data_IF_206679362107
#
_entry.id   IF_206679362107
#
_cell.length_a   1.000
_cell.length_b   1.000
_cell.length_c   1.000
_cell.angle_alpha   90.00
_cell.angle_beta   90.00
_cell.angle_gamma   90.00
#
_symmetry.space_group_name_H-M   'P 1'
#
loop_
_entity.id
_entity.type
_entity.pdbx_description
1 polymer ?
#
# COMPACT_ATOMS: atom_id res chain seq x y z
N UNK A 1 -5.33 -31.65 -12.97
CA UNK A 1 -4.72 -31.34 -13.84
C UNK A 1 -3.40 -30.21 -13.65
N UNK A 2 -2.26 -30.08 -13.98
CA UNK A 2 -1.44 -29.11 -12.98
C UNK A 2 -0.06 -28.75 -14.45
N UNK A 3 -0.19 -27.41 -14.64
CA UNK A 3 0.82 -27.08 -15.39
C UNK A 3 1.92 -26.55 -14.63
N UNK A 4 3.09 -26.43 -15.78
CA UNK A 4 3.95 -25.64 -15.50
C UNK A 4 3.76 -24.14 -15.72
N UNK A 5 3.71 -23.38 -14.53
CA UNK A 5 3.63 -21.92 -15.66
C UNK A 5 4.47 -21.66 -16.04
N UNK A 6 3.77 -21.16 -17.41
CA UNK A 6 4.79 -20.16 -18.40
C UNK A 6 6.19 -19.78 -17.95
N UNK A 7 5.29 -18.92 -17.01
CA UNK A 7 6.31 -17.23 -16.64
C UNK A 7 7.05 -17.96 -15.61
N UNK A 8 7.35 -18.73 -14.87
CA UNK A 8 8.46 -19.23 -14.14
C UNK A 8 10.05 -19.30 -14.78
N UNK A 9 10.99 -18.42 -13.92
CA UNK A 9 12.06 -18.15 -14.46
C UNK A 9 12.79 -19.47 -13.99
N UNK A 10 13.25 -20.40 -15.26
CA UNK A 10 13.76 -21.58 -14.97
C UNK A 10 15.00 -21.74 -15.67
N UNK A 11 16.55 -22.28 -14.81
CA UNK A 11 17.71 -22.03 -15.83
C UNK A 11 18.80 -23.42 -15.01
N UNK A 12 19.42 -23.85 -15.27
CA UNK A 12 19.98 -24.89 -14.72
C UNK A 12 22.00 -24.49 -14.75
N UNK A 13 22.20 -25.19 -13.33
CA UNK A 13 23.72 -25.00 -13.16
C UNK A 13 23.96 -25.65 -12.44
N UNK A 14 25.41 -26.20 -13.01
CA UNK A 14 26.32 -27.39 -12.32
C UNK A 14 25.29 -28.78 -12.27
N UNK A 15 24.61 -28.94 -13.24
CA UNK A 15 23.38 -30.08 -14.06
C UNK A 15 22.30 -30.31 -12.75
N UNK A 16 22.03 -29.47 -11.94
CA UNK A 16 20.79 -28.67 -11.17
C UNK A 16 20.03 -27.74 -12.10
N UNK A 17 18.47 -27.96 -12.24
CA UNK A 17 17.77 -27.28 -12.24
C UNK A 17 16.67 -26.11 -11.27
N UNK A 18 17.24 -25.02 -11.89
CA UNK A 18 17.10 -24.38 -10.45
C UNK A 18 15.49 -23.59 -10.63
N UNK A 19 14.30 -23.49 -10.31
CA UNK A 19 13.02 -22.83 -10.11
C UNK A 19 13.04 -21.53 -9.60
N UNK A 20 12.23 -20.19 -10.24
CA UNK A 20 11.73 -19.06 -9.24
C UNK A 20 10.29 -18.91 -9.72
N UNK A 21 9.68 -18.88 -8.31
CA UNK A 21 8.17 -18.67 -8.30
C UNK A 21 8.20 -17.31 -7.91
N UNK A 22 7.00 -17.54 -7.42
CA UNK A 22 6.19 -16.25 -7.01
C UNK A 22 7.41 -15.38 -5.79
N UNK A 23 8.06 -15.81 -4.81
CA UNK A 23 8.86 -15.50 -3.92
C UNK A 23 9.91 -14.93 -4.30
N UNK A 24 10.34 -14.63 -5.69
CA UNK A 24 11.75 -14.92 -6.27
C UNK A 24 13.18 -15.98 -5.79
N UNK A 25 12.40 -16.80 -4.59
CA UNK A 25 14.02 -18.16 -4.04
C UNK A 25 13.75 -18.96 -5.29
N UNK A 26 14.98 -19.55 -5.10
CA UNK A 26 15.76 -20.54 -6.08
C UNK A 26 14.93 -21.55 -5.54
N UNK A 27 14.29 -22.48 -5.90
CA UNK A 27 13.55 -23.78 -5.88
C UNK A 27 14.87 -24.89 -6.54
N UNK A 28 15.96 -25.91 -5.87
CA UNK A 28 16.53 -26.90 -6.45
C UNK A 28 15.50 -28.07 -6.73
N UNK A 29 15.70 -28.42 -7.88
CA UNK A 29 15.00 -29.77 -8.71
C UNK A 29 16.15 -30.48 -8.18
N UNK A 30 16.06 -31.37 -7.30
CA UNK A 30 17.06 -32.61 -7.62
C UNK A 30 17.58 -33.60 -8.30
N UNK A 31 19.11 -33.58 -8.53
CA UNK A 31 19.47 -34.13 -9.84
C UNK A 31 19.07 -36.04 -10.07
N UNK A 32 18.34 -36.27 -8.63
CA UNK A 32 18.31 -37.76 -8.88
C UNK A 32 16.67 -37.47 -9.68
N UNK A 33 15.39 -36.73 -9.79
CA UNK A 33 14.61 -36.82 -10.44
C UNK A 33 15.04 -36.95 -12.06
N UNK A 34 13.87 -37.83 -12.49
CA UNK A 34 14.87 -37.75 -14.15
C UNK A 34 14.33 -36.49 -15.34
N UNK A 35 15.36 -36.43 -15.91
CA UNK A 35 15.23 -35.16 -16.89
C UNK A 35 14.00 -35.19 -17.38
N UNK A 36 13.35 -36.65 -17.68
CA UNK A 36 12.32 -37.33 -19.02
C UNK A 36 11.24 -36.39 -18.40
N UNK A 37 11.42 -36.63 -17.26
CA UNK A 37 10.04 -36.52 -16.69
C UNK A 37 9.86 -34.89 -16.40
N UNK A 38 10.67 -34.11 -15.86
CA UNK A 38 11.25 -32.62 -16.14
C UNK A 38 10.67 -32.39 -17.24
N UNK A 39 11.12 -32.35 -18.58
CA UNK A 39 11.03 -32.32 -19.78
C UNK A 39 9.48 -32.00 -20.00
N UNK A 40 8.79 -33.29 -20.06
CA UNK A 40 7.57 -33.71 -19.91
C UNK A 40 6.86 -33.32 -18.88
N UNK A 41 6.93 -32.62 -17.65
CA UNK A 41 6.34 -31.81 -17.16
C UNK A 41 5.90 -30.22 -17.30
N UNK A 42 7.24 -29.68 -18.11
CA UNK A 42 7.20 -28.44 -18.49
C UNK A 42 6.30 -28.38 -19.95
N UNK A 43 5.98 -29.47 -20.54
CA UNK A 43 5.49 -29.42 -22.30
C UNK A 43 4.25 -30.10 -22.11
N UNK A 44 3.48 -30.81 -21.09
CA UNK A 44 2.26 -31.50 -20.77
C UNK A 44 1.77 -31.00 -19.68
N UNK A 45 0.53 -30.86 -19.38
CA UNK A 45 -0.30 -31.33 -18.08
C UNK A 45 -0.19 -32.60 -17.11
N UNK A 46 0.00 -32.53 -15.71
CA UNK A 46 -0.20 -33.95 -15.08
C UNK A 46 -1.01 -33.80 -13.82
N UNK A 47 -1.38 -35.17 -13.30
CA UNK A 47 -2.31 -35.33 -11.91
C UNK A 47 -1.25 -34.76 -10.77
N UNK A 48 -1.79 -34.60 -10.18
CA UNK A 48 -1.18 -33.74 -9.09
C UNK A 48 -0.68 -35.02 -8.02
N UNK A 49 -1.36 -36.20 -7.99
CA UNK A 49 -0.92 -37.59 -7.87
C UNK A 49 0.71 -37.89 -8.40
N UNK A 50 0.31 -37.67 -9.42
CA UNK A 50 1.72 -38.27 -10.39
C UNK A 50 3.09 -37.17 -9.92
N UNK A 51 2.72 -35.99 -10.33
CA UNK A 51 3.62 -35.33 -9.88
C UNK A 51 4.33 -35.68 -8.00
N UNK A 52 3.35 -36.06 -7.68
CA UNK A 52 3.74 -36.21 -6.01
C UNK A 52 4.74 -37.33 -6.05
N UNK A 53 4.40 -38.54 -7.23
CA UNK A 53 5.01 -39.48 -7.14
C UNK A 53 6.69 -39.60 -7.17
N UNK A 54 6.82 -38.02 -7.84
CA UNK A 54 8.07 -38.09 -8.43
C UNK A 54 8.55 -37.31 -7.65
N UNK A 55 8.48 -36.03 -7.49
CA UNK A 55 8.72 -35.27 -6.84
C UNK A 55 8.64 -34.78 -5.17
N UNK A 56 7.89 -35.92 -4.41
CA UNK A 56 7.37 -36.05 -3.77
C UNK A 56 6.46 -34.59 -2.69
N UNK A 57 5.49 -35.12 -1.93
CA UNK A 57 4.81 -34.14 -1.15
C UNK A 57 5.57 -33.01 -1.03
N UNK A 58 6.70 -33.07 -0.54
CA UNK A 58 7.28 -31.66 0.10
C UNK A 58 7.53 -30.34 -1.09
N UNK A 59 8.37 -31.33 -2.10
CA UNK A 59 8.73 -30.36 -3.34
C UNK A 59 7.28 -30.63 -4.13
N UNK A 60 6.43 -30.82 -4.36
CA UNK A 60 5.16 -30.11 -4.88
C UNK A 60 4.40 -29.70 -4.07
N UNK A 61 4.13 -29.23 -2.79
CA UNK A 61 3.68 -28.14 -2.04
C UNK A 61 4.12 -27.23 -2.40
N UNK A 62 5.47 -27.12 -2.23
CA UNK A 62 6.63 -25.64 -2.25
C UNK A 62 6.24 -25.07 -3.95
N UNK A 63 6.45 -26.06 -4.51
CA UNK A 63 6.01 -25.47 -6.38
C UNK A 63 4.70 -25.29 -6.47
N UNK A 64 3.65 -25.78 -5.77
CA UNK A 64 2.36 -25.02 -5.47
C UNK A 64 2.59 -23.40 -5.02
N UNK A 65 2.95 -23.27 -4.27
CA UNK A 65 2.99 -21.95 -2.87
C UNK A 65 3.58 -21.06 -3.91
N UNK A 66 4.64 -21.27 -4.68
CA UNK A 66 5.17 -20.82 -5.24
C UNK A 66 4.80 -20.61 -6.86
N UNK A 67 3.45 -20.56 -6.72
CA UNK A 67 2.97 -20.82 -8.21
C UNK A 67 3.87 -21.57 -9.24
N UNK A 68 4.61 -21.75 -8.91
CA UNK A 68 5.14 -22.90 -10.27
C UNK A 68 4.13 -23.83 -10.70
N UNK A 69 3.63 -24.67 -10.30
CA UNK A 69 2.45 -25.12 -10.63
C UNK A 69 1.22 -24.63 -10.48
N UNK A 70 0.42 -24.42 -11.34
CA UNK A 70 -0.91 -23.78 -11.23
C UNK A 70 -1.97 -24.58 -12.22
N UNK A 71 -3.78 -24.62 -11.58
CA UNK A 71 -4.31 -25.38 -12.01
C UNK A 71 -4.92 -25.19 -13.56
N UNK A 72 -4.46 -23.78 -13.90
CA UNK A 72 -4.91 -23.15 -15.20
C UNK A 72 -3.73 -23.06 -16.47
N UNK A 73 -3.80 -23.69 -17.37
CA UNK A 73 -3.22 -23.48 -18.56
C UNK A 73 -2.85 -22.04 -18.81
N UNK A 74 -2.08 -21.25 -18.90
CA UNK A 74 -1.94 -19.68 -19.74
C UNK A 74 -1.95 -20.43 -21.04
N UNK A 75 -3.00 -19.98 -21.73
CA UNK A 75 -2.75 -19.44 -23.26
C UNK A 75 -1.13 -18.32 -23.73
N UNK A 76 -0.43 -18.75 -24.04
CA UNK A 76 1.07 -17.74 -24.15
C UNK A 76 1.00 -17.01 -25.74
N UNK A 77 -0.26 -16.95 -26.47
CA UNK A 77 -0.28 -16.28 -27.75
C UNK A 77 -1.17 -15.65 -27.40
N UNK A 78 -2.18 -15.32 -26.77
CA UNK A 78 -2.88 -14.52 -26.13
C UNK A 78 -2.61 -13.28 -25.82
N UNK A 79 -3.21 -12.12 -26.10
CA UNK A 79 -2.56 -10.46 -25.82
C UNK A 79 -2.72 -10.34 -24.19
N UNK A 80 -3.20 -11.25 -23.80
CA UNK A 80 -3.33 -11.03 -22.62
C UNK A 80 -2.07 -12.09 -21.56
N UNK A 81 -1.64 -12.51 -21.87
CA UNK A 81 -0.93 -13.96 -21.43
C UNK A 81 0.40 -13.27 -20.33
N UNK A 82 0.86 -12.39 -21.12
CA UNK A 82 1.86 -12.21 -19.81
C UNK A 82 1.58 -10.94 -18.49
N UNK A 83 -0.06 -10.38 -18.77
CA UNK A 83 -0.44 -10.13 -17.52
C UNK A 83 -1.22 -11.45 -17.09
N UNK A 84 -2.02 -12.10 -17.67
CA UNK A 84 -2.40 -12.96 -16.86
C UNK A 84 -1.27 -13.75 -16.39
N UNK A 85 0.12 -13.99 -16.34
CA UNK A 85 1.13 -14.69 -15.71
C UNK A 85 1.29 -13.97 -14.95
N UNK A 86 1.51 -12.35 -14.34
CA UNK A 86 2.08 -11.92 -13.64
C UNK A 86 1.44 -12.04 -12.74
N UNK A 87 -0.30 -11.96 -13.19
CA UNK A 87 -0.83 -11.97 -11.92
C UNK A 87 -0.95 -13.10 -11.11
N UNK A 88 -0.84 -14.17 -12.07
CA UNK A 88 -1.11 -15.88 -11.55
C UNK A 88 0.36 -15.91 -10.65
N UNK A 89 1.69 -15.44 -11.30
CA UNK A 89 2.78 -16.06 -10.56
C UNK A 89 2.58 -15.18 -9.30
N UNK A 90 2.31 -13.72 -9.38
CA UNK A 90 2.45 -12.97 -7.96
C UNK A 90 1.31 -12.49 -7.38
N UNK A 91 0.29 -13.22 -7.55
CA UNK A 91 -1.07 -12.24 -6.93
C UNK A 91 -1.50 -13.73 -6.60
N UNK A 92 -1.91 -14.88 -7.30
CA UNK A 92 -2.96 -15.84 -6.86
C UNK A 92 -4.05 -15.79 -7.79
N UNK A 93 -4.30 -14.96 -8.18
CA UNK A 93 -5.50 -14.06 -8.35
C UNK A 93 -6.36 -14.19 -10.00
N UNK A 94 -7.66 -14.87 -10.15
CA UNK A 94 -8.19 -14.73 -11.32
C UNK A 94 -7.98 -13.17 -11.79
N UNK A 95 -7.83 -13.55 -13.32
CA UNK A 95 -7.74 -12.28 -14.18
C UNK A 95 -8.71 -12.05 -14.82
N UNK A 96 -9.66 -12.97 -14.79
CA UNK A 96 -10.97 -13.06 -15.32
C UNK A 96 -12.10 -12.12 -14.64
N UNK A 97 -11.61 -11.95 -13.11
CA UNK A 97 -12.50 -10.67 -12.54
C UNK A 97 -12.02 -9.12 -12.84
N UNK A 98 -10.93 -8.80 -14.06
CA UNK A 98 -10.87 -7.85 -14.00
C UNK A 98 -11.28 -7.84 -15.75
N UNK A 99 -11.51 -8.87 -16.19
CA UNK A 99 -12.42 -8.90 -17.75
C UNK A 99 -13.97 -8.52 -17.84
N UNK A 100 -14.81 -8.54 -16.53
CA UNK A 100 -15.68 -8.75 -16.48
C UNK A 100 -16.51 -7.14 -15.86
N UNK A 101 -15.46 -6.20 -15.74
CA UNK A 101 -15.98 -4.86 -14.53
C UNK A 101 -15.56 -3.85 -16.12
N UNK A 102 -16.96 -2.95 -15.54
CA UNK A 102 -17.35 -2.15 -16.29
C UNK A 102 -16.84 -0.08 -15.32
N UNK A 103 -16.12 0.21 -16.64
CA UNK A 103 -15.19 1.48 -15.50
C UNK A 103 -16.19 3.01 -15.87
N UNK A 104 -16.27 3.75 -14.94
CA UNK A 104 -16.88 5.19 -15.97
C UNK A 104 -15.52 5.92 -15.27
N UNK A 105 -14.87 6.52 -16.87
CA UNK A 105 -13.52 7.18 -16.76
C UNK A 105 -14.20 9.07 -16.78
N UNK A 106 -14.02 9.77 -15.61
CA UNK A 106 -14.78 11.12 -16.11
C UNK A 106 -13.49 11.85 -16.06
N UNK A 107 -13.60 12.03 -17.81
CA UNK A 107 -12.31 13.22 -18.48
C UNK A 107 -11.70 12.30 -19.28
N UNK A 108 -11.20 12.68 -20.82
CA UNK A 108 -11.35 12.07 -21.97
C UNK A 108 -9.24 12.91 -21.92
N UNK A 109 -8.57 13.69 -20.58
CA UNK A 109 -7.92 14.86 -20.63
C UNK A 109 -6.67 13.40 -20.40
N UNK A 110 -5.56 14.08 -20.39
CA UNK A 110 -4.17 13.91 -20.22
C UNK A 110 -4.25 12.12 -19.14
N UNK A 111 -5.03 12.26 -18.16
CA UNK A 111 -4.54 10.95 -17.21
C UNK A 111 -6.03 10.13 -17.68
N UNK A 112 -7.43 10.70 -18.16
CA UNK A 112 -8.06 10.08 -18.59
C UNK A 112 -7.72 9.04 -19.97
N UNK A 113 -7.19 9.40 -21.15
CA UNK A 113 -6.45 9.07 -21.72
C UNK A 113 -5.34 7.75 -21.53
N UNK A 114 -4.52 8.03 -20.23
CA UNK A 114 -3.54 6.90 -20.21
C UNK A 114 -4.39 5.79 -19.33
N UNK A 115 -5.10 5.90 -18.56
CA UNK A 115 -5.85 5.27 -17.97
C UNK A 115 -6.97 4.62 -18.62
N UNK A 116 -7.38 5.49 -19.46
CA UNK A 116 -8.57 4.40 -20.68
C UNK A 116 -8.01 3.18 -21.64
N UNK A 117 -6.59 3.70 -21.96
CA UNK A 117 -5.90 3.02 -22.67
C UNK A 117 -5.24 1.51 -21.77
N UNK A 118 -4.69 1.87 -20.90
CA UNK A 118 -3.86 0.83 -19.75
C UNK A 118 -5.28 -0.26 -19.52
N UNK A 119 -6.59 0.35 -18.83
CA UNK A 119 -7.67 -0.34 -18.60
C UNK A 119 -8.22 -1.31 -19.85
N UNK A 120 -7.98 -0.71 -21.04
CA UNK A 120 -8.17 -1.49 -21.82
C UNK A 120 -7.45 -2.60 -22.49
N UNK A 121 -5.86 -2.20 -22.25
CA UNK A 121 -4.63 -3.44 -22.44
C UNK A 121 -5.21 -4.18 -21.59
N UNK A 122 -5.84 -4.11 -20.09
CA UNK A 122 -5.67 -5.03 -19.32
C UNK A 122 -7.61 -6.12 -19.90
N UNK A 123 -7.89 -5.77 -20.91
CA UNK A 123 -8.87 -6.29 -21.69
C UNK A 123 -10.78 -5.86 -20.56
N UNK A 124 -10.99 -4.93 -19.78
CA UNK A 124 -12.08 -5.08 -19.17
C UNK A 124 -13.11 -4.78 -19.98
N UNK A 125 -14.00 -5.21 -19.66
CA UNK A 125 -15.28 -5.48 -20.45
C UNK A 125 -15.67 -4.18 -20.82
N UNK A 126 -16.06 -2.99 -20.25
CA UNK A 126 -16.73 -1.68 -20.59
C UNK A 126 -16.03 -0.53 -20.09
N UNK A 127 -15.80 0.23 -20.88
CA UNK A 127 -15.56 1.85 -20.72
C UNK A 127 -16.18 2.70 -20.97
N UNK A 128 -17.13 3.69 -19.85
CA UNK A 128 -17.73 4.33 -20.36
C UNK A 128 -16.89 5.68 -20.20
N UNK A 129 -16.81 6.54 -21.30
CA UNK A 129 -15.76 7.94 -20.91
C UNK A 129 -16.37 9.01 -21.10
N UNK A 130 -16.69 10.02 -20.05
CA UNK A 130 -17.61 11.43 -20.11
C UNK A 130 -16.32 12.20 -20.30
N UNK A 131 -16.87 13.35 -21.08
CA UNK A 131 -15.61 14.09 -21.70
C UNK A 131 -17.06 15.08 -22.59
N UNK A 132 -16.92 16.78 -22.20
CA UNK A 132 -17.22 17.52 -23.56
C UNK A 132 -16.39 18.01 -24.26
N UNK A 133 -15.18 18.25 -23.75
CA UNK A 133 -14.25 19.05 -24.67
C UNK A 133 -14.10 18.62 -26.28
N UNK A 134 -13.27 19.72 -26.72
CA UNK A 134 -12.10 19.07 -28.16
C UNK A 134 -11.08 18.88 -27.89
N UNK A 135 -10.52 18.69 -28.98
CA UNK A 135 -9.19 18.32 -28.79
C UNK A 135 -8.17 19.84 -29.71
N UNK A 136 -7.19 20.46 -28.69
CA UNK A 136 -6.57 21.53 -28.76
C UNK A 136 -5.29 21.10 -29.31
N UNK A 137 -4.43 21.88 -29.82
CA UNK A 137 -2.95 21.67 -30.31
C UNK A 137 -2.22 21.98 -28.68
N UNK A 138 -2.72 22.58 -27.70
CA UNK A 138 -2.00 22.33 -26.58
C UNK A 138 -2.18 21.42 -25.64
N UNK A 139 -3.33 20.43 -26.21
CA UNK A 139 -3.39 18.49 -25.30
C UNK A 139 -2.20 18.03 -26.02
N UNK A 140 -1.83 18.12 -27.17
CA UNK A 140 -0.97 16.91 -28.29
C UNK A 140 0.29 16.87 -27.08
N UNK A 141 1.04 17.96 -26.42
CA UNK A 141 2.46 17.52 -25.86
C UNK A 141 1.78 16.47 -24.65
N UNK A 142 0.50 15.83 -24.37
CA UNK A 142 0.43 14.81 -22.55
C UNK A 142 -0.71 13.93 -23.03
N UNK A 143 -1.54 14.08 -24.03
CA UNK A 143 -3.05 13.80 -24.38
C UNK A 143 -2.65 12.38 -25.30
N UNK A 144 -1.74 11.71 -24.70
CA UNK A 144 -1.38 10.24 -25.80
C UNK A 144 -1.62 9.50 -26.77
N UNK A 145 -3.46 9.94 -26.58
CA UNK A 145 -4.25 9.27 -28.04
C UNK A 145 -4.68 10.11 -28.77
N UNK A 146 -4.21 11.11 -28.93
CA UNK A 146 -4.65 12.61 -29.82
C UNK A 146 -3.23 12.75 -30.36
N UNK A 147 -3.94 13.03 -31.69
CA UNK A 147 -2.60 13.72 -32.98
C UNK A 147 -2.69 14.77 -33.45
N UNK A 148 -2.21 15.18 -34.40
CA UNK A 148 -2.74 16.64 -34.55
C UNK A 148 -3.63 16.82 -36.09
N UNK A 149 -3.74 15.35 -36.14
CA UNK A 149 -5.24 15.67 -37.56
C UNK A 149 -6.04 15.35 -36.69
N UNK A 150 -6.46 15.29 -35.40
CA UNK A 150 -7.10 14.54 -34.20
C UNK A 150 -7.62 16.37 -34.10
N UNK A 151 -7.34 17.30 -33.88
CA UNK A 151 -7.40 18.95 -33.90
C UNK A 151 -8.90 19.15 -34.32
N UNK A 152 -9.35 19.85 -33.29
CA UNK A 152 -11.17 20.55 -33.77
C UNK A 152 -12.33 18.95 -33.33
N UNK A 153 -11.81 17.60 -33.03
CA UNK A 153 -12.51 16.81 -32.79
C UNK A 153 -13.21 16.63 -31.39
N UNK A 154 -14.20 16.15 -31.35
CA UNK A 154 -14.39 15.97 -29.73
C UNK A 154 -13.47 14.60 -29.12
N UNK A 155 -13.18 15.23 -27.96
CA UNK A 155 -12.34 13.63 -27.50
C UNK A 155 -12.53 12.46 -27.25
N UNK A 156 -14.18 12.35 -26.76
CA UNK A 156 -14.44 11.31 -26.65
C UNK A 156 -14.49 10.26 -27.50
N UNK A 157 -14.65 10.82 -28.97
CA UNK A 157 -15.00 9.86 -29.66
C UNK A 157 -13.43 10.00 -30.37
N UNK A 158 -12.64 10.21 -30.93
CA UNK A 158 -11.08 9.92 -30.91
C UNK A 158 -10.61 9.25 -29.85
N UNK A 159 -10.88 8.93 -28.99
CA UNK A 159 -11.08 7.67 -27.68
C UNK A 159 -11.20 6.69 -27.70
N UNK A 160 -12.33 7.02 -27.95
CA UNK A 160 -13.20 5.43 -28.28
C UNK A 160 -12.66 4.85 -29.70
N UNK A 161 -12.41 5.58 -30.84
CA UNK A 161 -11.92 4.86 -31.88
C UNK A 161 -10.45 4.56 -31.92
N UNK A 162 -9.56 5.06 -30.95
CA UNK A 162 -8.15 4.98 -30.59
C UNK A 162 -8.09 3.35 -29.93
N UNK A 163 -9.02 3.05 -28.94
CA UNK A 163 -8.80 2.20 -27.76
C UNK A 163 -9.67 1.13 -28.89
N UNK A 164 -10.46 1.08 -29.50
CA UNK A 164 -10.87 0.45 -30.32
C UNK A 164 -9.92 -0.54 -31.54
N UNK A 165 -9.10 0.55 -31.77
CA UNK A 165 -7.83 0.14 -32.78
C UNK A 165 -6.77 -0.70 -31.43
N UNK A 166 -6.96 -0.46 -30.71
CA UNK A 166 -5.82 -0.90 -29.66
C UNK A 166 -6.17 -2.48 -29.03
N UNK A 167 -7.58 -2.67 -28.81
CA UNK A 167 -8.58 -3.47 -28.53
C UNK A 167 -10.01 -3.57 -28.69
N UNK A 168 -10.25 -4.17 -29.35
CA UNK A 168 -11.56 -4.46 -30.21
C UNK A 168 -12.43 -5.31 -29.23
N UNK A 169 -11.87 -6.05 -27.88
CA UNK A 169 -12.70 -6.88 -27.15
C UNK A 169 -13.41 -5.94 -26.21
N UNK A 170 -12.92 -4.77 -26.12
CA UNK A 170 -13.21 -3.24 -25.05
C UNK A 170 -14.43 -2.79 -25.70
N UNK A 171 -15.39 -2.93 -25.15
CA UNK A 171 -16.29 -1.87 -25.36
C UNK A 171 -16.58 -0.59 -24.90
N UNK A 172 -16.30 0.37 -25.55
CA UNK A 172 -15.94 1.64 -25.08
C UNK A 172 -17.01 2.91 -25.78
N UNK A 173 -18.17 3.11 -24.55
CA UNK A 173 -18.56 4.04 -25.27
C UNK A 173 -18.96 5.49 -24.31
N UNK A 174 -18.87 6.32 -25.58
CA UNK A 174 -18.25 7.22 -25.42
C UNK A 174 -19.15 8.62 -24.96
N UNK A 175 -19.43 9.71 -24.04
CA UNK A 175 -20.55 10.31 -23.53
C UNK A 175 -20.24 11.88 -23.74
N UNK A 176 -20.94 12.31 -24.56
CA UNK A 176 -20.39 14.38 -24.79
C UNK A 176 -21.09 14.64 -23.46
N UNK A 177 -20.74 14.86 -22.48
CA UNK A 177 -21.15 15.57 -21.20
C UNK A 177 -20.69 16.74 -20.05
N UNK A 178 -20.78 17.41 -19.54
CA UNK A 178 -19.81 17.89 -18.72
C UNK A 178 -20.81 17.62 -16.96
N UNK A 179 -19.91 16.71 -16.64
CA UNK A 179 -20.20 16.29 -15.30
C UNK A 179 -20.49 17.76 -14.33
N UNK A 180 -21.72 17.65 -14.01
CA UNK A 180 -21.56 18.92 -13.06
C UNK A 180 -22.33 18.72 -11.56
N UNK A 181 -23.65 17.54 -11.52
CA UNK A 181 -24.29 16.92 -10.44
C UNK A 181 -24.43 15.33 -10.21
N UNK A 182 -24.87 15.07 -9.11
CA UNK A 182 -25.10 13.73 -9.04
C UNK A 182 -25.83 12.80 -9.66
N UNK A 183 -27.19 14.04 -10.23
CA UNK A 183 -28.14 13.55 -11.00
C UNK A 183 -27.63 13.12 -12.64
N UNK A 184 -26.61 13.38 -12.84
CA UNK A 184 -26.45 13.26 -14.38
C UNK A 184 -25.19 11.95 -14.09
N UNK A 185 -24.99 11.66 -13.15
CA UNK A 185 -24.06 10.18 -13.15
C UNK A 185 -25.25 9.52 -12.73
N UNK A 186 -26.54 9.92 -12.04
CA UNK A 186 -27.58 8.79 -12.10
C UNK A 186 -28.20 8.10 -13.40
N UNK A 187 -28.05 9.70 -14.40
CA UNK A 187 -28.66 9.16 -16.19
C UNK A 187 -27.77 8.36 -16.55
N UNK A 188 -26.37 8.42 -16.22
CA UNK A 188 -25.49 7.98 -16.90
C UNK A 188 -26.03 6.19 -16.54
N UNK A 189 -25.84 5.72 -15.31
CA UNK A 189 -26.15 4.58 -15.07
C UNK A 189 -27.29 4.24 -15.31
N UNK A 190 -28.29 5.07 -15.55
CA UNK A 190 -29.89 4.77 -15.39
C UNK A 190 -29.50 4.12 -17.36
N UNK A 191 -29.00 4.85 -18.08
CA UNK A 191 -28.53 4.76 -19.46
C UNK A 191 -27.63 3.48 -20.03
N UNK A 192 -26.67 3.44 -19.48
CA UNK A 192 -25.43 2.57 -19.74
C UNK A 192 -25.37 1.10 -18.82
N UNK A 193 -26.21 1.14 -17.82
CA UNK A 193 -26.39 0.36 -16.77
C UNK A 193 -24.77 0.65 -15.53
N UNK A 194 -25.03 -0.71 -15.04
CA UNK A 194 -24.00 -0.66 -13.56
C UNK A 194 -22.51 -0.60 -13.94
N UNK A 195 -22.08 0.43 -12.90
CA UNK A 195 -20.28 0.42 -12.70
C UNK A 195 -20.11 -0.03 -11.53
N UNK A 196 -18.57 -0.75 -11.65
CA UNK A 196 -17.79 -1.03 -10.89
C UNK A 196 -16.61 -0.33 -10.24
N UNK A 197 -16.44 0.69 -10.79
CA UNK A 197 -15.18 1.25 -10.63
C UNK A 197 -15.93 2.94 -11.15
N UNK A 198 -15.58 4.26 -10.44
CA UNK A 198 -15.03 5.17 -11.29
C UNK A 198 -13.78 5.71 -11.18
N UNK A 199 -13.29 6.49 -12.22
CA UNK A 199 -11.88 7.46 -12.55
C UNK A 199 -12.31 8.46 -12.49
N UNK A 200 -12.20 9.48 -11.64
CA UNK A 200 -12.44 10.80 -11.59
C UNK A 200 -10.99 11.23 -12.10
N UNK A 201 -10.81 11.71 -13.00
CA UNK A 201 -9.97 12.34 -14.40
C UNK A 201 -10.18 14.15 -14.82
N UNK A 202 -11.06 14.54 -14.12
CA UNK A 202 -11.44 15.88 -14.10
C UNK A 202 -11.11 17.20 -13.15
N UNK A 203 -11.36 18.27 -13.50
CA UNK A 203 -11.05 19.28 -12.54
C UNK A 203 -11.96 20.22 -11.70
N UNK A 204 -13.12 20.22 -13.09
CA UNK A 204 -13.95 21.26 -13.25
C UNK A 204 -15.39 20.33 -13.36
N UNK A 205 -16.35 20.99 -12.39
CA UNK A 205 -16.86 21.58 -11.24
C UNK A 205 -15.37 21.39 -10.53
N UNK A 206 -14.81 22.32 -9.55
CA UNK A 206 -14.34 22.72 -8.70
C UNK A 206 -14.60 21.38 -7.34
N UNK A 207 -15.88 21.42 -7.18
CA UNK A 207 -16.23 20.24 -6.15
C UNK A 207 -16.77 18.65 -6.62
N UNK A 208 -16.03 18.68 -8.03
CA UNK A 208 -16.46 17.39 -8.68
C UNK A 208 -16.21 16.47 -7.30
N UNK A 209 -15.33 16.25 -6.70
CA UNK A 209 -14.94 15.11 -6.08
C UNK A 209 -15.94 14.86 -4.89
N UNK A 210 -16.68 15.84 -4.81
CA UNK A 210 -17.98 16.05 -3.63
C UNK A 210 -19.27 15.13 -4.17
N UNK A 211 -19.04 15.59 -5.69
CA UNK A 211 -19.83 15.12 -6.31
C UNK A 211 -20.40 13.56 -6.14
N UNK A 212 -18.66 13.04 -6.98
CA UNK A 212 -18.26 11.26 -7.38
C UNK A 212 -18.30 11.18 -6.11
N UNK A 213 -18.04 11.38 -5.02
CA UNK A 213 -17.80 10.70 -3.57
C UNK A 213 -19.63 10.73 -3.39
N UNK A 214 -20.65 11.57 -3.55
CA UNK A 214 -21.56 11.52 -3.05
C UNK A 214 -22.40 10.48 -3.61
N UNK A 215 -22.22 10.10 -4.89
CA UNK A 215 -22.82 9.51 -5.69
C UNK A 215 -22.48 7.87 -5.41
N UNK A 216 -20.89 7.63 -5.30
CA UNK A 216 -20.23 6.33 -4.98
C UNK A 216 -20.47 5.93 -4.11
N UNK A 217 -20.31 6.73 -2.97
CA UNK A 217 -20.80 6.24 -1.44
C UNK A 217 -22.45 5.26 -1.62
N UNK A 218 -23.72 6.30 -2.36
CA UNK A 218 -25.06 6.22 -2.09
C UNK A 218 -24.96 4.48 -2.98
N UNK A 219 -24.15 4.25 -3.92
CA UNK A 219 -24.05 2.87 -4.93
C UNK A 219 -23.19 2.05 -4.07
N UNK A 220 -22.73 2.13 -3.58
CA UNK A 220 -20.99 1.36 -2.90
C UNK A 220 -20.12 1.28 -3.73
N UNK A 221 -19.93 1.96 -4.65
CA UNK A 221 -18.87 1.83 -6.08
C UNK A 221 -17.59 2.49 -5.48
N UNK A 222 -16.37 1.97 -5.91
CA UNK A 222 -15.42 2.17 -5.46
C UNK A 222 -14.73 3.70 -6.66
N UNK A 223 -14.34 4.36 -5.71
CA UNK A 223 -13.64 5.39 -7.06
C UNK A 223 -12.15 5.78 -6.71
N UNK A 224 -11.44 6.36 -7.39
CA UNK A 224 -10.29 7.07 -7.96
C UNK A 224 -9.70 8.33 -8.33
N UNK A 225 -9.14 9.39 -7.13
CA UNK A 225 -9.27 10.77 -7.80
C UNK A 225 -7.66 10.64 -7.49
N UNK A 226 -7.10 11.68 -8.82
CA UNK A 226 -5.70 12.07 -8.96
C UNK A 226 -5.48 12.93 -9.65
N UNK A 227 -4.30 14.07 -9.54
CA UNK A 227 -4.04 14.78 -10.73
C UNK A 227 -2.60 15.64 -10.33
N UNK A 228 -2.44 17.02 -11.42
CA UNK A 228 -0.80 17.39 -10.95
C UNK A 228 -1.09 18.60 -10.53
N UNK A 229 -0.33 18.74 -9.02
CA UNK A 229 0.05 20.38 -8.85
C UNK A 229 1.37 20.62 -8.72
N UNK A 230 2.20 21.09 -9.58
CA UNK A 230 3.46 21.78 -10.01
C UNK A 230 4.17 20.22 -10.21
N UNK A 231 5.08 20.07 -9.76
CA UNK A 231 5.95 19.26 -9.42
C UNK A 231 5.61 17.34 -8.78
N UNK A 232 4.30 17.73 -8.14
CA UNK A 232 4.03 16.80 -7.62
C UNK A 232 2.62 15.77 -8.24
N UNK A 233 3.04 14.35 -8.24
CA UNK A 233 1.44 13.83 -9.03
C UNK A 233 0.87 13.53 -7.76
N UNK A 234 0.09 13.43 -7.42
CA UNK A 234 -0.98 13.34 -6.56
C UNK A 234 -2.36 11.95 -6.38
N UNK A 235 -1.99 10.94 -5.72
CA UNK A 235 -3.49 10.18 -5.88
C UNK A 235 -4.12 10.82 -4.59
N UNK A 236 -5.22 11.60 -4.64
CA UNK A 236 -5.62 12.36 -3.68
C UNK A 236 -6.96 11.63 -2.73
N UNK A 237 -7.48 10.72 -3.62
CA UNK A 237 -8.84 9.77 -3.11
C UNK A 237 -8.79 8.14 -3.12
N UNK A 238 -9.10 7.34 -2.59
CA UNK A 238 -9.34 5.89 -3.28
C UNK A 238 -10.28 5.88 -2.04
N UNK A 239 -11.42 5.25 -2.62
CA UNK A 239 -12.92 4.88 -1.55
C UNK A 239 -12.66 3.62 -2.25
N UNK A 240 -12.95 2.67 -1.23
CA UNK A 240 -13.27 1.19 -1.47
C UNK A 240 -14.76 1.09 -0.24
N UNK A 241 -15.75 0.20 -0.48
CA UNK A 241 -17.01 0.43 0.53
C UNK A 241 -16.64 0.07 1.37
N UNK A 242 -16.84 -0.39 2.21
CA UNK A 242 -16.81 -1.04 3.70
C UNK A 242 -15.67 -0.95 4.38
N UNK A 243 -14.11 -0.69 3.59
CA UNK A 243 -13.08 -0.81 3.85
C UNK A 243 -12.40 0.68 4.04
N UNK A 244 -12.50 1.59 3.38
CA UNK A 244 -11.81 3.24 2.83
C UNK A 244 -12.70 4.25 3.84
N UNK A 245 -11.98 5.50 4.18
CA UNK A 245 -12.60 6.49 4.84
C UNK A 245 -13.05 7.04 3.34
N UNK A 246 -14.26 7.48 3.28
CA UNK A 246 -15.40 8.12 2.27
C UNK A 246 -14.34 9.80 1.91
N UNK A 247 -14.30 10.57 0.58
CA UNK A 247 -14.11 11.94 0.89
C UNK A 247 -14.30 12.91 1.88
N UNK A 248 -16.01 12.68 2.33
CA UNK A 248 -16.03 13.54 3.37
C UNK A 248 -15.68 13.43 5.22
N UNK A 249 -14.90 12.25 5.15
CA UNK A 249 -14.36 11.55 6.14
C UNK A 249 -13.26 12.27 6.68
N UNK A 250 -12.77 13.09 5.74
CA UNK A 250 -11.92 13.98 5.99
C UNK A 250 -11.68 15.27 6.67
N UNK A 251 -11.24 15.62 7.42
CA UNK A 251 -11.21 17.30 7.92
C UNK A 251 -10.21 17.87 6.80
N UNK A 252 -11.38 18.41 5.98
CA UNK A 252 -11.28 19.43 4.86
C UNK A 252 -11.56 20.72 5.01
N UNK A 253 -11.16 20.95 6.44
CA UNK A 253 -11.61 22.39 6.75
C UNK A 253 -10.71 23.16 5.93
N UNK A 254 -10.33 23.67 5.04
CA UNK A 254 -10.19 24.73 3.57
C UNK A 254 -11.14 24.64 2.84
N UNK A 255 -11.71 26.06 3.19
CA UNK A 255 -12.71 27.00 1.93
C UNK A 255 -11.95 26.22 0.27
N UNK A 256 -12.22 25.40 0.11
CA UNK A 256 -11.87 24.55 -1.26
C UNK A 256 -11.90 25.79 -2.79
N UNK A 257 -13.31 27.00 -1.68
CA UNK A 257 -13.42 27.89 -2.85
C UNK A 257 -12.81 28.95 -2.58
N UNK A 258 -11.57 28.97 -2.08
CA UNK A 258 -10.74 30.14 -1.57
C UNK A 258 -9.28 29.95 -2.70
N UNK A 259 -9.57 28.89 -3.63
CA UNK A 259 -8.56 29.14 -4.66
C UNK A 259 -9.34 29.18 -6.02
N UNK A 260 -10.19 30.30 -6.40
CA UNK A 260 -10.23 30.64 -7.76
C UNK A 260 -9.27 30.97 -8.39
N UNK A 261 -8.85 29.99 -9.75
CA UNK A 261 -7.71 30.28 -10.31
C UNK A 261 -8.75 30.88 -11.44
N UNK A 262 -7.96 32.16 -11.81
CA UNK A 262 -8.34 32.82 -12.99
C UNK A 262 -8.75 31.99 -14.10
N UNK A 263 -9.31 31.69 -15.02
CA UNK A 263 -9.54 31.36 -16.03
C UNK A 263 -8.20 31.09 -17.04
N UNK A 264 -7.61 31.97 -16.67
CA UNK A 264 -6.48 32.24 -17.43
C UNK A 264 -5.11 31.71 -16.92
N UNK A 265 -4.96 30.63 -15.92
CA UNK A 265 -4.53 30.02 -15.26
C UNK A 265 -4.19 28.35 -15.85
N UNK A 266 -2.95 27.90 -16.84
CA UNK A 266 -2.65 26.88 -17.00
C UNK A 266 -1.87 26.04 -16.17
N UNK A 267 -2.06 25.47 -15.44
CA UNK A 267 -0.83 24.67 -14.64
C UNK A 267 0.20 23.88 -15.98
N UNK A 268 1.45 24.09 -15.92
CA UNK A 268 2.34 23.28 -16.51
C UNK A 268 2.38 21.86 -16.35
N UNK A 269 2.31 21.18 -17.58
CA UNK A 269 2.05 19.65 -17.32
C UNK A 269 3.55 19.28 -18.39
N UNK A 270 3.85 18.23 -18.11
CA UNK A 270 4.90 17.22 -19.22
C UNK A 270 4.33 15.67 -19.30
N UNK A 271 4.48 15.10 -21.00
CA UNK A 271 4.30 14.02 -21.19
C UNK A 271 4.33 12.59 -20.50
N UNK A 272 5.28 13.47 -19.43
CA UNK A 272 5.53 11.95 -18.64
C UNK A 272 4.79 11.75 -17.26
N UNK A 273 4.22 13.21 -16.67
CA UNK A 273 3.10 13.10 -15.73
C UNK A 273 2.44 12.17 -15.74
N UNK A 274 1.42 12.13 -16.69
CA UNK A 274 0.31 11.28 -16.94
C UNK A 274 0.88 9.97 -16.73
N UNK A 275 1.70 9.61 -17.61
CA UNK A 275 2.15 8.09 -17.91
C UNK A 275 2.84 7.68 -16.42
N UNK A 276 3.30 8.57 -15.52
CA UNK A 276 3.73 7.68 -13.97
C UNK A 276 2.25 7.96 -13.16
N UNK A 277 1.61 8.60 -13.22
CA UNK A 277 -0.06 8.74 -12.25
C UNK A 277 -0.75 7.97 -13.09
N UNK A 278 -1.19 8.01 -14.09
CA UNK A 278 -1.79 7.08 -14.35
C UNK A 278 -2.13 5.60 -14.60
N UNK A 279 -0.49 5.05 -14.71
CA UNK A 279 0.28 4.13 -14.14
C UNK A 279 -0.32 3.53 -12.36
N UNK A 280 0.36 4.30 -12.11
CA UNK A 280 -0.10 3.95 -10.57
C UNK A 280 -0.73 3.87 -10.50
N UNK A 281 -2.00 4.81 -10.56
CA UNK A 281 -3.69 4.43 -10.72
C UNK A 281 -4.20 2.99 -11.12
N UNK A 282 -3.94 2.92 -12.44
CA UNK A 282 -4.51 1.85 -13.16
C UNK A 282 -3.88 0.69 -12.15
N UNK A 283 -2.48 0.65 -11.44
CA UNK A 283 -2.01 -0.54 -11.06
C UNK A 283 -2.83 -0.58 -9.64
N UNK A 284 -2.98 0.49 -9.18
CA UNK A 284 -4.34 0.18 -7.68
C UNK A 284 -5.64 0.13 -8.42
N UNK A 285 -6.05 0.08 -9.23
CA UNK A 285 -7.29 0.02 -9.92
C UNK A 285 -7.47 -1.22 -10.04
N UNK A 286 -6.14 -2.53 -10.75
CA UNK A 286 -6.31 -3.58 -11.17
C UNK A 286 -6.39 -4.27 -9.89
N UNK A 287 -5.27 -3.82 -8.99
CA UNK A 287 -5.64 -4.60 -7.09
C UNK A 287 -7.02 -4.32 -6.66
N UNK A 288 -7.94 -3.47 -6.91
CA UNK A 288 -8.83 -3.54 -6.22
C UNK A 288 -9.79 -4.50 -6.95
N UNK A 289 -9.79 -4.21 -8.51
CA UNK A 289 -10.85 -5.39 -9.13
C UNK A 289 -10.31 -7.03 -8.64
N UNK A 290 -9.14 -7.41 -8.30
CA UNK A 290 -8.20 -8.48 -7.57
C UNK A 290 -8.54 -8.77 -6.22
N UNK A 291 -9.20 -7.67 -5.10
CA UNK A 291 -9.34 -7.82 -4.27
C UNK A 291 -7.89 -7.80 -2.91
N UNK A 292 -7.19 -7.56 -3.56
CA UNK A 292 -5.74 -7.22 -2.83
C UNK A 292 -5.42 -6.43 -2.59
N UNK A 293 -6.66 -5.63 -0.81
CA UNK A 293 -6.57 -4.67 -0.32
C UNK A 293 -5.39 -4.21 0.60
N UNK A 294 -5.07 -5.45 0.92
CA UNK A 294 -3.94 -5.53 1.51
C UNK A 294 -2.35 -4.65 1.11
N UNK A 295 -2.51 -4.77 -0.03
CA UNK A 295 -1.28 -4.22 -0.74
C UNK A 295 -1.53 -2.66 -1.00
N UNK A 296 -2.67 -2.23 -0.61
CA UNK A 296 -3.32 -0.57 -0.85
C UNK A 296 -2.85 -0.09 0.31
N UNK A 297 -2.70 1.06 0.43
CA UNK A 297 -2.58 1.89 1.93
C UNK A 297 -3.53 2.82 1.93
N UNK A 298 -5.14 2.16 1.59
CA UNK A 298 -5.86 2.73 2.77
C UNK A 298 -5.97 4.07 3.22
N UNK A 299 -6.62 5.08 3.47
CA UNK A 299 -6.74 6.09 4.05
C UNK A 299 -5.79 7.25 4.03
N UNK A 300 -4.91 6.96 2.71
CA UNK A 300 -3.66 7.79 2.42
C UNK A 300 -3.22 8.26 1.26
N UNK A 301 -2.67 9.65 1.08
CA UNK A 301 -2.70 9.87 -0.24
C UNK A 301 -1.48 9.25 -1.04
N UNK A 302 -1.20 9.05 -2.09
CA UNK A 302 -0.30 8.81 -2.66
C UNK A 302 0.62 10.08 -3.33
N UNK A 303 1.76 10.97 -3.17
CA UNK A 303 2.44 11.88 -3.63
C UNK A 303 3.68 11.43 -4.18
N UNK A 304 4.07 11.13 -5.40
CA UNK A 304 5.12 11.22 -6.44
C UNK A 304 5.93 12.96 -6.36
N UNK A 305 7.02 12.96 -6.15
CA UNK A 305 7.52 14.19 -6.52
C UNK A 305 8.79 14.01 -7.76
N UNK A 306 8.76 14.42 -8.34
CA UNK A 306 9.31 14.53 -9.94
C UNK A 306 10.47 14.94 -9.83
N UNK A 307 10.59 15.88 -8.60
CA UNK A 307 12.25 16.69 -8.87
C UNK A 307 13.08 15.04 -8.26
N UNK A 308 12.73 14.43 -7.06
CA UNK A 308 13.46 13.53 -6.72
C UNK A 308 13.28 12.02 -6.75
N UNK A 309 12.25 11.71 -7.77
CA UNK A 309 11.68 10.49 -7.89
C UNK A 309 11.10 9.82 -6.42
N UNK A 310 10.94 10.86 -5.45
CA UNK A 310 10.51 10.01 -3.89
C UNK A 310 8.95 9.95 -4.39
N UNK A 311 8.29 8.75 -3.65
CA UNK A 311 6.92 7.95 -3.90
C UNK A 311 6.78 8.64 -2.22
N UNK A 312 5.77 9.17 -1.66
CA UNK A 312 5.75 9.57 -0.34
C UNK A 312 4.32 8.96 -0.21
N UNK A 313 3.44 8.76 0.88
CA UNK A 313 2.43 8.21 1.59
C UNK A 313 1.88 9.54 2.59
N UNK A 314 0.83 9.78 2.61
CA UNK A 314 0.16 10.93 3.25
C UNK A 314 -0.66 10.80 4.00
N UNK A 315 -0.96 10.11 5.67
CA UNK A 315 -2.24 9.66 6.18
C UNK A 315 -3.48 10.84 5.92
N UNK A 316 -4.52 10.77 5.53
CA UNK A 316 -5.48 11.45 5.91
C UNK A 316 -6.27 11.67 7.22
N UNK A 317 -5.88 12.57 7.70
CA UNK A 317 -6.67 13.36 8.85
C UNK A 317 -8.09 13.42 9.10
N UNK A 318 -8.92 12.49 9.37
CA UNK A 318 -9.78 12.22 9.46
C UNK A 318 -10.65 12.99 10.53
N UNK A 319 -12.42 13.49 10.31
CA UNK A 319 -13.02 13.96 11.49
C UNK A 319 -13.56 12.84 12.36
N UNK A 320 -13.60 13.57 13.63
CA UNK A 320 -14.14 12.78 15.23
C UNK A 320 -15.72 12.61 14.80
N UNK A 321 -16.43 11.53 14.31
CA UNK A 321 -17.66 11.09 14.93
C UNK A 321 -17.56 10.65 13.28
N UNK A 322 -19.36 10.22 13.39
CA UNK A 322 -19.99 10.04 12.43
C UNK A 322 -20.14 10.56 11.44
N UNK A 323 -19.81 10.13 10.05
CA UNK A 323 -19.36 11.03 8.61
C UNK A 323 -21.29 10.91 8.06
N UNK A 324 -21.25 12.18 7.73
CA UNK A 324 -23.02 12.87 7.21
C UNK A 324 -22.65 11.95 6.26
N UNK A 325 -21.85 11.50 4.95
CA UNK A 325 -22.26 11.02 4.02
C UNK A 325 -22.09 9.28 3.83
N UNK A 326 -20.93 8.46 4.47
CA UNK A 326 -20.85 6.91 4.28
C UNK A 326 -21.54 6.45 5.86
N UNK A 327 -21.55 7.24 6.45
CA UNK A 327 -22.23 6.81 8.13
C UNK A 327 -20.97 6.18 8.67
N UNK A 328 -19.73 5.97 8.59
CA UNK A 328 -18.66 5.41 9.29
C UNK A 328 -18.50 6.10 10.19
N UNK A 329 -18.19 5.89 11.57
CA UNK A 329 -17.90 6.69 12.91
C UNK A 329 -16.13 6.58 12.94
N UNK A 330 -15.86 7.73 12.28
CA UNK A 330 -14.02 7.91 12.54
C UNK A 330 -13.52 7.51 13.89
N UNK A 331 -13.13 6.83 14.75
CA UNK A 331 -12.59 7.76 15.97
C UNK A 331 -10.80 7.55 15.77
N UNK A 332 -10.90 8.87 15.62
CA UNK A 332 -9.43 9.75 15.21
C UNK A 332 -8.74 9.08 16.45
N UNK A 333 -7.50 8.41 16.49
CA UNK A 333 -6.57 7.98 17.77
C UNK A 333 -6.13 8.92 18.19
N UNK A 334 -6.82 9.43 19.36
CA UNK A 334 -6.29 10.43 19.97
C UNK A 334 -4.74 10.71 20.01
N UNK A 335 -4.63 11.88 19.35
CA UNK A 335 -2.91 12.30 19.49
C UNK A 335 -2.40 12.55 20.88
N UNK A 336 -3.42 12.79 21.62
CA UNK A 336 -3.26 12.70 23.22
C UNK A 336 -2.34 11.68 23.72
N UNK A 337 -2.31 10.29 22.52
CA UNK A 337 -1.86 9.14 23.46
C UNK A 337 -0.02 9.26 23.72
N UNK A 338 0.04 10.25 22.19
CA UNK A 338 1.97 10.52 22.49
C UNK A 338 2.03 11.74 23.57
N UNK A 339 1.09 12.65 23.74
CA UNK A 339 1.39 13.66 25.08
C UNK A 339 1.32 12.59 26.34
N UNK A 340 -0.32 11.34 26.56
CA UNK A 340 -0.25 11.28 27.51
C UNK A 340 0.93 10.34 27.99
N UNK A 341 1.74 9.58 27.17
CA UNK A 341 2.85 8.53 26.91
C UNK A 341 3.76 8.93 27.30
N UNK A 342 4.08 10.45 27.02
CA UNK A 342 5.08 11.23 27.21
C UNK A 342 5.28 11.92 29.00
N UNK A 343 3.76 11.81 29.41
CA UNK A 343 3.36 12.46 30.57
C UNK A 343 3.47 11.60 31.58
N UNK A 344 3.15 10.61 30.82
CA UNK A 344 3.51 9.22 31.89
C UNK A 344 4.86 8.46 31.71
N UNK A 345 5.87 8.58 31.05
CA UNK A 345 7.30 8.40 30.22
C UNK A 345 7.88 9.60 31.79
N UNK A 346 7.60 10.68 31.70
CA UNK A 346 7.85 11.73 32.52
C UNK A 346 7.66 11.83 33.83
N UNK A 347 6.59 11.18 34.42
CA UNK A 347 5.82 10.63 35.62
C UNK A 347 6.79 9.38 36.11
N UNK A 348 7.34 8.42 35.29
CA UNK A 348 8.06 6.96 35.67
C UNK A 348 9.57 7.70 35.68
N UNK A 349 10.34 8.26 35.04
CA UNK A 349 11.63 9.17 35.35
C UNK A 349 11.54 9.72 36.71
N UNK A 350 10.45 10.71 36.77
CA UNK A 350 10.49 11.38 38.47
C UNK A 350 10.37 10.58 39.06
N UNK A 351 9.52 9.25 39.70
CA UNK A 351 9.55 8.49 40.57
C UNK A 351 10.30 7.84 40.86
N UNK A 352 11.13 7.11 39.70
CA UNK A 352 12.43 6.19 39.77
C UNK A 352 13.61 7.25 39.83
N UNK A 353 14.01 8.37 39.20
CA UNK A 353 14.32 9.63 40.13
C UNK A 353 14.39 9.91 41.71
N UNK A 354 13.14 9.96 42.09
CA UNK A 354 12.86 10.05 43.48
C UNK A 354 13.63 8.80 44.16
N UNK A 355 13.63 7.46 43.50
CA UNK A 355 14.07 6.83 44.48
C UNK A 355 15.34 6.15 44.26
N UNK A 356 15.57 6.45 43.39
CA UNK A 356 17.49 6.97 43.13
C UNK A 356 18.13 7.81 44.24
N UNK A 357 17.22 9.03 44.39
CA UNK A 357 17.57 10.33 44.87
C UNK A 357 17.64 9.55 46.52
N UNK A 358 16.27 8.78 47.19
CA UNK A 358 16.26 7.94 48.29
C UNK A 358 17.17 7.11 48.83
N UNK A 359 18.14 6.20 47.23
CA UNK A 359 19.40 5.24 47.90
C UNK A 359 20.53 6.47 48.10
N UNK A 360 20.89 7.42 47.76
CA UNK A 360 21.51 8.24 46.98
C UNK A 360 21.56 9.22 49.03
N UNK A 361 20.87 9.38 49.75
CA UNK A 361 21.01 9.67 51.19
C UNK A 361 20.94 8.20 51.85
N UNK A 362 21.01 7.22 51.71
CA UNK A 362 21.38 5.86 52.62
C UNK A 362 20.17 5.27 53.38
N UNK A 363 19.17 5.48 52.31
CA UNK A 363 17.80 5.12 52.90
C UNK A 363 17.36 3.59 52.27
N UNK A 364 17.85 3.06 51.44
CA UNK A 364 17.92 2.12 50.44
C UNK A 364 19.72 1.59 50.03
N UNK A 365 19.93 0.10 49.87
CA UNK A 365 20.72 -0.48 49.33
C UNK A 365 21.00 -0.43 47.82
N UNK A 366 21.85 -0.13 47.39
CA UNK A 366 22.20 -0.07 45.85
C UNK A 366 21.49 -0.92 45.41
N UNK A 367 21.44 -2.75 45.72
CA UNK A 367 20.63 -3.78 45.00
C UNK A 367 19.16 -3.81 45.15
N UNK A 368 19.31 -2.83 46.57
CA UNK A 368 17.58 -2.79 47.13
C UNK A 368 16.84 -1.57 45.48
N UNK A 369 17.48 -0.46 45.93
CA UNK A 369 16.84 0.21 44.56
C UNK A 369 17.03 -0.25 43.08
N UNK A 370 17.86 -1.07 42.37
CA UNK A 370 17.52 -1.28 41.26
C UNK A 370 16.79 -2.62 41.25
N UNK A 371 16.53 -3.41 42.55
CA UNK A 371 15.38 -4.44 42.38
C UNK A 371 13.74 -3.71 42.11
N UNK A 372 13.86 -2.56 43.03
CA UNK A 372 12.82 -1.85 43.02
C UNK A 372 11.85 -1.16 41.55
N UNK A 373 13.42 -1.10 40.78
CA UNK A 373 12.89 -0.02 39.76
C UNK A 373 12.96 -0.97 38.25
N UNK A 374 13.40 -2.77 38.47
CA UNK A 374 13.45 -3.32 37.73
C UNK A 374 11.83 -4.24 37.49
N UNK A 375 11.16 -3.74 38.77
CA UNK A 375 9.97 -4.66 39.44
C UNK A 375 9.01 -3.38 38.63
N UNK A 376 8.88 -2.10 39.25
CA UNK A 376 8.16 -0.91 38.33
C UNK A 376 8.73 -1.35 36.96
N UNK A 377 9.34 -1.10 36.26
CA UNK A 377 9.81 -1.37 34.71
C UNK A 377 9.04 -2.60 34.62
N UNK A 378 9.03 -3.85 35.04
CA UNK A 378 7.98 -4.84 34.16
C UNK A 378 6.42 -4.88 34.47
N UNK A 379 6.34 -4.00 35.39
CA UNK A 379 5.03 -3.77 36.04
C UNK A 379 4.04 -2.45 34.85
N UNK A 380 5.05 -1.56 34.78
CA UNK A 380 4.47 -0.60 33.61
C UNK A 380 4.93 -1.12 31.92
N UNK A 381 5.84 -2.17 31.85
CA UNK A 381 6.12 -2.83 30.24
C UNK A 381 4.60 -3.62 30.24
N UNK A 382 4.31 -4.10 31.13
CA UNK A 382 3.27 -5.42 31.50
C UNK A 382 1.91 -4.76 30.91
N UNK A 383 1.46 -3.80 31.74
CA UNK A 383 0.42 -2.11 31.41
C UNK A 383 0.74 -1.86 30.06
N UNK A 384 1.78 -1.20 29.69
CA UNK A 384 2.11 -0.67 28.44
C UNK A 384 1.78 -1.89 26.84
N UNK A 385 2.23 -2.78 27.42
CA UNK A 385 1.99 -3.90 26.26
C UNK A 385 0.57 -4.47 25.90
N UNK A 386 -0.31 -4.29 27.03
CA UNK A 386 -1.56 -4.22 27.48
C UNK A 386 -2.21 -3.40 26.80
N UNK A 387 -2.06 -2.04 27.08
CA UNK A 387 -2.83 -1.00 26.45
C UNK A 387 -2.89 -0.77 25.03
N UNK A 388 -1.29 -0.92 24.24
CA UNK A 388 -1.18 -0.56 22.69
C UNK A 388 -1.29 -1.43 21.90
N UNK A 389 -1.42 -2.91 21.96
CA UNK A 389 -1.54 -3.88 21.25
C UNK A 389 -0.60 -3.71 20.32
N UNK A 390 0.56 -3.59 20.42
CA UNK A 390 1.77 -3.41 19.18
C UNK A 390 2.95 -3.29 20.40
N UNK A 391 3.65 -4.82 20.10
CA UNK A 391 4.53 -5.07 20.89
C UNK A 391 6.52 -4.64 20.85
N UNK A 392 5.87 -3.97 19.00
CA UNK A 392 7.54 -3.22 18.89
C UNK A 392 7.42 -2.11 19.61
N UNK A 393 6.15 -1.49 19.39
CA UNK A 393 6.97 0.65 19.92
C UNK A 393 6.51 0.00 21.73
N UNK A 394 6.20 -1.23 22.20
CA UNK A 394 6.10 -1.38 23.67
C UNK A 394 7.75 -1.53 24.00
N UNK A 395 7.92 -2.48 22.79
CA UNK A 395 9.87 -2.77 23.36
C UNK A 395 10.43 -1.75 23.17
N UNK A 396 10.39 -1.17 22.36
CA UNK A 396 11.42 0.07 21.95
C UNK A 396 11.40 0.99 22.92
N UNK A 397 9.84 1.47 23.76
CA UNK A 397 9.93 2.47 25.22
C UNK A 397 9.99 2.10 26.08
N UNK A 398 10.14 0.57 26.32
CA UNK A 398 10.83 -0.08 27.47
C UNK A 398 12.67 -0.08 27.54
N UNK A 399 12.88 -0.20 26.58
CA UNK A 399 14.62 0.14 26.23
C UNK A 399 14.83 1.65 26.53
N UNK A 400 14.16 2.68 26.26
CA UNK A 400 14.17 4.02 26.36
C UNK A 400 14.41 4.05 27.47
N UNK A 401 13.44 4.04 28.33
CA UNK A 401 12.86 4.46 29.80
C UNK A 401 13.98 3.53 30.75
N UNK A 402 14.39 2.25 30.35
CA UNK A 402 15.27 1.57 31.19
C UNK A 402 16.71 2.46 30.97
N UNK A 403 17.62 2.65 29.90
CA UNK A 403 18.36 3.59 29.13
C UNK A 403 18.46 4.80 29.91
N UNK A 404 17.35 5.48 29.71
CA UNK A 404 17.24 7.11 30.71
C UNK A 404 17.17 6.64 32.22
N UNK A 405 16.89 5.53 32.86
CA UNK A 405 16.68 5.68 34.10
C UNK A 405 18.58 5.20 34.35
N UNK A 406 19.31 4.39 33.63
CA UNK A 406 20.62 3.92 34.22
C UNK A 406 21.47 5.15 33.68
N UNK A 407 21.45 5.98 33.05
CA UNK A 407 21.82 7.40 32.80
C UNK A 407 21.43 8.26 34.44
N UNK A 408 20.14 7.98 34.21
CA UNK A 408 20.05 9.23 35.78
C UNK A 408 20.56 8.47 36.96
N UNK A 409 20.74 7.15 36.88
CA UNK A 409 20.86 7.02 38.44
C UNK A 409 22.84 6.90 38.41
N UNK A 410 23.66 6.83 37.80
CA UNK A 410 24.83 7.00 37.32
C UNK A 410 25.06 8.31 37.64
N UNK A 411 24.29 9.22 37.35
CA UNK A 411 24.56 10.99 37.30
C UNK A 411 24.69 11.08 38.99
N UNK A 412 23.55 10.92 39.40
CA UNK A 412 22.93 10.89 41.20
C UNK A 412 23.98 10.20 41.63
N UNK A 413 24.27 8.70 41.51
CA UNK A 413 25.55 8.59 42.20
C UNK A 413 27.09 8.53 41.92
N UNK A 414 27.35 9.45 41.09
CA UNK A 414 28.83 9.58 40.67
C UNK A 414 29.46 9.93 41.67
N UNK A 415 29.38 10.45 42.87
CA UNK A 415 30.03 10.30 43.92
C UNK A 415 30.20 9.37 44.72
N UNK A 416 29.31 8.68 44.47
CA UNK A 416 29.91 7.28 45.42
C UNK A 416 30.70 6.52 44.69
N UNK A 417 30.40 6.31 43.21
CA UNK A 417 30.99 5.64 42.56
C UNK A 417 32.79 5.73 42.23
N UNK A 418 32.81 7.55 42.51
CA UNK A 418 34.33 7.53 42.47
C UNK A 418 35.11 7.01 43.62
N UNK A 419 34.32 6.83 44.56
CA UNK A 419 34.65 6.36 46.17
C UNK A 419 34.70 4.78 46.32
N UNK A 420 34.63 3.83 45.23
CA UNK A 420 34.89 2.57 44.97
C UNK A 420 35.92 2.18 44.71
N UNK A 421 36.60 1.23 45.67
CA UNK A 421 37.71 0.54 45.17
C UNK A 421 37.64 0.15 43.50
N UNK A 422 38.87 0.23 42.49
CA UNK A 422 38.97 0.31 41.71
C UNK A 422 38.23 -0.83 41.00
N UNK A 423 38.60 -2.14 41.01
CA UNK A 423 38.07 -3.61 40.60
C UNK A 423 36.56 -3.35 40.92
N UNK A 424 35.93 -2.87 41.78
CA UNK A 424 34.19 -2.64 41.59
C UNK A 424 34.05 -1.71 40.70
N UNK A 425 34.93 -0.98 40.55
CA UNK A 425 33.83 -0.14 39.81
C UNK A 425 34.36 -0.85 38.23
N UNK A 426 35.30 -1.19 38.01
CA UNK A 426 35.54 -1.89 36.18
C UNK A 426 34.34 -3.06 36.55
N UNK A 427 34.07 -3.97 37.94
CA UNK A 427 32.95 -4.82 37.65
C UNK A 427 31.64 -4.27 36.86
N UNK A 428 31.16 -2.88 37.24
CA UNK A 428 30.01 -2.08 37.54
C UNK A 428 30.02 -1.53 35.76
N UNK A 429 31.71 -1.13 35.45
CA UNK A 429 31.41 -1.01 33.95
C UNK A 429 31.14 -2.30 32.73
N UNK A 430 31.73 -3.31 33.21
CA UNK A 430 31.59 -4.73 32.40
C UNK A 430 30.31 -4.98 33.01
N UNK A 431 29.47 -4.90 33.78
CA UNK A 431 27.62 -5.30 33.81
C UNK A 431 26.97 -3.87 33.30
N UNK A 432 27.25 -2.82 33.09
CA UNK A 432 26.70 -2.17 32.74
C UNK A 432 26.76 -2.42 30.72
N UNK A 433 27.77 -2.51 30.15
CA UNK A 433 27.84 -3.07 29.30
C UNK A 433 27.67 -4.28 28.65
N UNK A 434 27.25 -5.19 29.14
CA UNK A 434 26.84 -6.86 29.60
C UNK A 434 24.93 -6.66 29.16
N UNK A 435 24.52 -5.86 30.06
CA UNK A 435 23.22 -4.97 30.30
C UNK A 435 23.21 -4.37 28.81
N UNK A 436 23.89 -3.22 28.43
CA UNK A 436 23.14 -3.10 27.28
C UNK A 436 23.10 -3.64 25.69
N UNK A 437 24.49 -5.29 25.70
CA UNK A 437 24.17 -5.76 25.16
C UNK A 437 22.94 -6.93 24.81
N UNK A 438 22.48 -7.03 26.00
CA UNK A 438 21.43 -7.83 26.22
C UNK A 438 19.93 -6.95 25.76
N UNK A 439 20.00 -5.85 25.92
CA UNK A 439 18.95 -5.00 25.57
C UNK A 439 19.36 -5.04 23.94
N UNK A 440 20.23 -4.74 23.55
CA UNK A 440 20.47 -4.88 21.86
C UNK A 440 20.09 -6.11 21.52
N UNK A 441 20.26 -7.12 21.98
CA UNK A 441 19.78 -8.25 21.72
C UNK A 441 17.91 -8.34 21.92
N UNK A 442 17.84 -7.55 22.91
CA UNK A 442 15.77 -7.81 23.15
C UNK A 442 15.31 -7.29 21.83
N UNK A 443 15.95 -6.24 21.61
CA UNK A 443 15.75 -4.50 19.98
C UNK A 443 16.18 -5.80 18.88
N UNK A 444 16.80 -6.53 18.83
CA UNK A 444 16.99 -7.22 17.35
C UNK A 444 16.64 -8.41 17.71
N UNK A 445 16.03 -9.39 18.63
CA UNK A 445 14.97 -10.25 18.69
C UNK A 445 13.37 -9.77 18.07
N UNK A 446 13.58 -8.51 18.98
CA UNK A 446 11.89 -8.14 18.59
C UNK A 446 12.03 -7.50 17.12
N UNK A 447 13.02 -7.30 16.56
CA UNK A 447 12.82 -7.10 15.26
C UNK A 447 12.70 -8.15 14.21
N UNK A 448 13.64 -8.87 14.43
CA UNK A 448 13.35 -10.59 13.91
C UNK A 448 11.88 -11.12 14.09
N UNK A 449 11.20 -10.93 15.29
CA UNK A 449 10.07 -12.00 15.57
C UNK A 449 9.05 -10.97 15.04
N UNK A 450 9.01 -9.56 14.51
CA UNK A 450 8.39 -8.67 14.08
C UNK A 450 7.90 -9.13 12.22
N UNK A 451 9.52 -9.44 11.61
CA UNK A 451 9.82 -10.17 10.41
C UNK A 451 9.32 -11.67 9.97
N UNK A 452 9.04 -12.28 11.29
CA UNK A 452 8.48 -13.64 11.24
C UNK A 452 7.21 -14.13 11.39
N UNK A 453 6.63 -12.78 11.83
CA UNK A 453 5.15 -12.99 12.73
C UNK A 453 4.35 -11.81 12.01
N UNK A 454 5.16 -10.49 11.65
CA UNK A 454 4.38 -9.34 10.95
C UNK A 454 3.61 -9.47 9.64
N UNK A 455 3.39 -10.37 9.40
CA UNK A 455 2.52 -11.01 8.07
C UNK A 455 1.00 -11.29 8.34
N UNK A 456 0.57 -11.48 9.40
CA UNK A 456 -0.72 -11.70 9.87
C UNK A 456 -1.04 -10.76 10.90
N UNK A 457 -1.21 -9.33 10.93
CA UNK A 457 -2.10 -8.41 11.25
C UNK A 457 -2.47 -7.25 10.52
#
# INVERSE_FOLDING_TARGET
MFYVNSYVFAYKKEGIMYLRGRSMREIAIEPQISQEFINDLFNSCKELLEIEEVLGSKLTFELLNEQILISDEIDIDSRYSRTKGYYSLFYNEEYNKIQNKTVLVLGAGALGCYISLSLSMYGVRKLIVADYDIIEPSNLNRQILYTESDVGKEKINVLSQKIHKYNSDVQVVPISIKVSSVEELENIVAEYGSIDFIVKAIDTPIDIIKIVNQFAVSHKISYISGGFNGCYLIIDNIYIPTIGSCFACRNINKDINKYTLSDKTKWPTTPEMPAILGGIMTNLIIKIFLGCYNEILIDNAYVYNMRNHALSQEKYVLENGECPICKKNNKVKDNNIRAKTFIRSVCFCLLSGGVAFLSAIGQFTVIGTQLIVLFLGIIFAIYYAYYNKNIQTSLENIVWLFSSFEILFLLVNFRTFIQLPVDIFICMIIFLMLWIFIMLGIVCLSYYITLLFGKEA
#
